data_IF_327178740290
#
_entry.id   IF_327178740290
#
_cell.length_a   1.000
_cell.length_b   1.000
_cell.length_c   1.000
_cell.angle_alpha   90.00
_cell.angle_beta   90.00
_cell.angle_gamma   90.00
#
_symmetry.space_group_name_H-M   'P 1'
#
loop_
_entity.id
_entity.type
_entity.pdbx_description
1 polymer ?
#
# COMPACT_ATOMS: atom_id res chain seq x y z
N UNK A 1 -4.28 -5.11 -1.23
CA UNK A 1 -3.23 -4.14 -2.09
C UNK A 1 -1.68 -3.99 -0.70
N UNK A 2 -0.99 -2.71 -0.81
CA UNK A 2 0.16 -2.14 -0.19
C UNK A 2 0.34 -0.74 -0.58
N UNK A 3 0.88 -0.27 0.23
CA UNK A 3 1.75 0.93 -0.43
C UNK A 3 2.87 1.13 -1.48
N UNK A 4 3.63 -0.07 -1.89
CA UNK A 4 4.02 -0.32 -3.12
C UNK A 4 3.00 -0.26 -4.57
N UNK A 5 1.70 -0.66 -4.30
CA UNK A 5 0.56 0.02 -5.13
C UNK A 5 0.78 1.59 -5.56
N UNK A 6 1.15 2.13 -5.27
CA UNK A 6 1.22 3.53 -5.13
C UNK A 6 2.39 4.11 -5.66
N UNK A 7 2.98 3.68 -6.42
CA UNK A 7 4.59 4.35 -6.80
C UNK A 7 5.44 3.04 -7.31
N UNK A 8 6.36 3.53 -8.45
CA UNK A 8 7.29 2.03 -8.84
C UNK A 8 8.29 1.84 -8.14
N UNK A 9 7.99 0.48 -8.81
CA UNK A 9 8.84 -0.50 -7.68
C UNK A 9 10.10 -1.15 -8.21
N UNK A 10 11.62 -0.52 -8.66
CA UNK A 10 12.66 -1.38 -9.46
C UNK A 10 12.95 -2.34 -8.41
N UNK A 11 13.40 -3.12 -9.03
CA UNK A 11 14.12 -4.55 -8.58
C UNK A 11 12.88 -5.31 -7.93
N UNK A 12 11.48 -5.16 -8.13
CA UNK A 12 10.68 -5.52 -7.45
C UNK A 12 9.34 -5.18 -8.41
N UNK A 13 9.21 -5.01 -9.65
CA UNK A 13 8.48 -4.51 -10.81
C UNK A 13 7.29 -5.32 -10.61
N UNK A 14 7.15 -6.89 -10.64
CA UNK A 14 6.31 -7.80 -10.63
C UNK A 14 5.23 -7.46 -9.29
N UNK A 15 5.64 -7.07 -8.40
CA UNK A 15 4.78 -7.10 -6.73
C UNK A 15 4.48 -5.93 -7.07
N UNK A 16 5.23 -5.11 -7.30
CA UNK A 16 4.77 -3.21 -7.20
C UNK A 16 3.44 -3.03 -8.17
N UNK A 17 3.37 -3.94 -9.40
CA UNK A 17 2.59 -3.53 -10.45
C UNK A 17 1.55 -4.40 -9.93
N UNK A 18 1.52 -5.83 -9.48
CA UNK A 18 0.17 -6.60 -8.83
C UNK A 18 -0.19 -5.55 -7.66
N UNK A 19 0.43 -5.31 -6.61
CA UNK A 19 -0.58 -4.34 -5.68
C UNK A 19 -1.27 -3.04 -6.67
N UNK A 20 -0.38 -2.32 -7.71
CA UNK A 20 -1.07 -1.48 -8.22
C UNK A 20 -2.67 -1.64 -9.37
N UNK A 21 -2.45 -2.90 -9.46
CA UNK A 21 -3.50 -3.44 -10.35
C UNK A 21 -4.77 -3.78 -8.63
N UNK A 22 -4.42 -4.45 -7.83
CA UNK A 22 -5.27 -4.26 -6.94
C UNK A 22 -6.10 -2.66 -6.26
N UNK A 23 -5.25 -2.08 -6.38
CA UNK A 23 -5.32 -0.39 -6.15
C UNK A 23 -6.44 0.18 -6.46
N UNK A 24 -5.82 0.11 -8.56
CA UNK A 24 -6.94 0.44 -9.29
C UNK A 24 -8.54 -0.25 -9.61
N UNK A 25 -8.21 -1.37 -9.75
CA UNK A 25 -9.15 -2.15 -9.46
C UNK A 25 -10.57 -2.34 -8.43
N UNK A 26 -9.71 -1.87 -7.48
CA UNK A 26 -10.86 -1.60 -6.00
C UNK A 26 -11.73 -0.14 -6.41
N UNK A 27 -10.27 1.28 -6.82
CA UNK A 27 -10.95 2.88 -6.70
C UNK A 27 -11.86 2.41 -8.17
N UNK A 28 -11.99 1.72 -9.40
CA UNK A 28 -12.78 1.48 -10.26
C UNK A 28 -14.54 0.69 -10.15
N UNK A 29 -14.24 -0.55 -9.03
CA UNK A 29 -15.28 -0.82 -8.22
C UNK A 29 -15.88 0.03 -7.76
N UNK A 30 -15.34 0.81 -6.63
CA UNK A 30 -16.25 1.79 -5.75
C UNK A 30 -16.77 2.80 -6.32
N UNK A 31 -16.29 3.05 -7.82
CA UNK A 31 -17.12 4.44 -8.39
C UNK A 31 -18.15 3.56 -8.64
N UNK A 32 -18.38 2.44 -10.15
CA UNK A 32 -19.27 1.61 -9.81
C UNK A 32 -20.62 1.42 -9.05
N UNK A 33 -19.89 0.88 -7.44
CA UNK A 33 -20.88 0.89 -6.86
C UNK A 33 -21.68 2.17 -5.95
N UNK A 34 -21.09 3.55 -6.63
CA UNK A 34 -21.43 4.54 -5.80
C UNK A 34 -22.44 5.08 -7.35
N UNK A 35 -22.15 4.60 -8.39
CA UNK A 35 -23.21 5.22 -9.51
C UNK A 35 -24.45 4.68 -9.13
N UNK A 36 -24.77 3.30 -9.03
CA UNK A 36 -25.50 2.02 -8.94
C UNK A 36 -26.22 2.56 -7.73
N UNK A 37 -25.54 3.87 -6.48
CA UNK A 37 -26.34 3.75 -5.47
C UNK A 37 -26.51 2.64 -4.25
N UNK A 38 -25.25 1.71 -4.51
CA UNK A 38 -25.36 0.40 -3.94
C UNK A 38 -25.50 0.47 -2.58
N UNK A 39 -25.44 -0.16 -1.92
CA UNK A 39 -25.34 -0.10 -0.60
C UNK A 39 -23.75 -1.47 0.27
N UNK A 40 -22.88 -1.61 -0.95
CA UNK A 40 -21.96 -2.72 -0.54
C UNK A 40 -21.03 -1.18 -0.81
N UNK A 41 -19.86 -1.74 0.59
CA UNK A 41 -19.22 -0.85 0.79
C UNK A 41 -17.91 -1.81 0.54
N UNK A 42 -16.29 -0.65 -0.06
CA UNK A 42 -15.93 -1.36 -0.24
C UNK A 42 -14.41 -0.36 0.15
N UNK A 43 -12.94 -1.23 0.60
CA UNK A 43 -12.24 -0.34 1.17
C UNK A 43 -10.81 -1.05 0.70
N UNK A 44 -9.82 -0.69 0.42
CA UNK A 44 -8.41 -1.15 0.33
C UNK A 44 -7.22 -0.64 1.07
N UNK A 45 -7.02 -2.26 2.32
CA UNK A 45 -6.00 -1.84 3.03
C UNK A 45 -4.65 -2.03 2.38
N UNK A 46 -3.61 -0.75 2.71
CA UNK A 46 -2.39 -0.51 1.87
C UNK A 46 -1.46 -0.15 2.89
N UNK A 47 -1.06 -1.56 3.59
CA UNK A 47 0.37 -1.62 5.41
C UNK A 47 1.22 -0.57 3.73
N UNK A 48 2.43 -0.70 4.83
CA UNK A 48 4.10 -0.41 4.74
C UNK A 48 4.03 -1.89 5.16
N UNK A 49 6.00 -2.00 5.51
CA UNK A 49 5.88 -3.11 6.42
C UNK A 49 5.53 -3.72 7.36
N UNK A 50 4.67 -5.07 7.77
CA UNK A 50 4.42 -5.89 8.93
C UNK A 50 5.13 -6.36 9.12
N UNK A 51 5.10 -6.93 10.66
CA UNK A 51 6.05 -8.30 10.37
C UNK A 51 5.16 -9.12 10.73
N UNK A 52 5.16 -10.13 9.63
CA UNK A 52 5.50 -11.32 9.14
C UNK A 52 5.72 -12.23 8.56
N UNK A 53 5.81 -13.30 8.65
CA UNK A 53 6.62 -14.38 7.52
C UNK A 53 6.84 -13.73 6.26
N UNK A 54 6.02 -12.96 5.88
CA UNK A 54 6.44 -12.61 4.18
C UNK A 54 7.92 -12.30 3.80
N UNK A 55 8.15 -11.67 4.78
CA UNK A 55 9.44 -10.77 4.55
C UNK A 55 10.80 -12.46 4.43
N UNK A 56 10.52 -12.94 5.35
CA UNK A 56 11.15 -14.27 5.19
C UNK A 56 11.37 -15.02 3.28
N UNK A 57 9.91 -15.23 3.53
CA UNK A 57 9.31 -16.30 2.29
C UNK A 57 9.66 -15.26 0.81
N UNK A 58 9.52 -13.31 1.24
CA UNK A 58 10.30 -13.03 0.02
C UNK A 58 11.72 -12.58 -0.11
N UNK A 59 11.92 -12.72 0.57
CA UNK A 59 14.03 -12.84 0.61
C UNK A 59 14.14 -11.56 1.11
N UNK A 60 13.46 -10.12 1.59
CA UNK A 60 13.36 -8.85 1.23
C UNK A 60 13.41 -8.64 2.85
N UNK A 61 14.21 -7.72 3.40
CA UNK A 61 14.63 -6.72 4.69
C UNK A 61 14.48 -5.53 4.64
N UNK A 62 13.55 -5.16 5.68
CA UNK A 62 12.78 -3.91 5.59
C UNK A 62 13.72 -3.42 6.78
N UNK A 63 14.42 -1.94 6.63
CA UNK A 63 15.00 -1.17 7.71
C UNK A 63 14.05 -0.32 8.12
N UNK A 64 12.27 0.00 7.71
CA UNK A 64 11.86 0.54 8.27
C UNK A 64 11.16 -0.02 9.49
N UNK A 65 10.53 0.36 10.63
CA UNK A 65 9.86 0.11 11.82
C UNK A 65 8.46 -0.73 10.90
N UNK A 66 8.28 -1.92 11.28
CA UNK A 66 7.38 -2.72 10.64
C UNK A 66 6.57 -2.74 12.05
N UNK A 67 5.27 -2.48 11.67
CA UNK A 67 3.92 -2.38 12.42
C UNK A 67 3.67 -4.12 12.83
N UNK A 68 2.59 -4.49 13.79
CA UNK A 68 2.49 -5.46 14.13
C UNK A 68 1.05 -6.26 13.25
N UNK A 69 0.52 -7.02 13.13
CA UNK A 69 -0.17 -8.15 12.37
C UNK A 69 -1.46 -7.24 12.92
N UNK A 70 -1.30 -7.60 14.36
CA UNK A 70 -2.21 -6.95 15.49
C UNK A 70 -2.60 -5.80 15.21
N UNK A 71 -1.90 -5.13 15.17
CA UNK A 71 -2.33 -3.49 15.14
C UNK A 71 -2.84 -3.06 13.21
N UNK A 72 -2.16 -3.70 12.63
CA UNK A 72 -2.77 -3.39 10.98
C UNK A 72 -4.01 -4.03 11.09
N UNK A 73 -4.55 -5.03 11.62
CA UNK A 73 -5.93 -5.98 11.78
C UNK A 73 -6.88 -5.19 12.20
N UNK A 74 -6.56 -4.80 13.03
CA UNK A 74 -7.51 -3.79 13.82
C UNK A 74 -7.76 -2.57 13.70
N UNK A 75 -6.49 -1.40 13.27
CA UNK A 75 -6.26 -0.55 12.73
C UNK A 75 -7.48 -0.27 11.26
N UNK A 76 -6.97 -1.37 10.30
CA UNK A 76 -8.11 -1.80 8.91
C UNK A 76 -9.52 -1.92 9.45
N UNK A 77 -9.92 -3.01 10.27
CA UNK A 77 -11.51 -3.00 10.89
C UNK A 77 -11.94 -2.10 11.49
N UNK A 78 -11.47 -0.73 12.21
CA UNK A 78 -11.61 0.34 12.64
C UNK A 78 -11.98 1.00 11.47
N UNK A 79 -11.33 1.51 10.38
CA UNK A 79 -11.14 2.58 9.85
C UNK A 79 -12.13 1.59 8.50
N UNK A 80 -12.20 0.56 8.29
CA UNK A 80 -13.29 -0.06 7.51
C UNK A 80 -14.96 0.29 7.96
N UNK A 81 -15.59 0.12 9.32
CA UNK A 81 -16.10 0.08 9.54
C UNK A 81 -16.93 1.58 9.74
N UNK A 82 -15.50 2.99 9.45
CA UNK A 82 -15.82 3.88 9.84
C UNK A 82 -15.95 4.94 8.29
N UNK A 83 -16.40 3.78 7.33
CA UNK A 83 -16.58 3.49 6.21
C UNK A 83 -15.33 4.49 5.11
N UNK A 84 -13.98 4.30 5.66
CA UNK A 84 -12.96 4.63 4.87
C UNK A 84 -12.69 3.73 3.82
N UNK A 85 -12.36 4.60 2.56
CA UNK A 85 -11.79 3.73 1.50
C UNK A 85 -10.38 3.39 1.55
N UNK A 86 -9.47 4.15 1.39
CA UNK A 86 -8.31 4.05 1.58
C UNK A 86 -8.03 3.54 3.19
N UNK A 87 -7.32 2.90 3.31
CA UNK A 87 -6.34 2.47 4.84
C UNK A 87 -5.49 2.11 4.73
N UNK A 88 -4.77 3.26 5.61
CA UNK A 88 -2.91 3.37 5.49
C UNK A 88 -2.89 3.46 6.64
N UNK A 89 -2.42 1.97 7.39
CA UNK A 89 -1.61 1.80 8.62
C UNK A 89 -0.57 2.62 8.88
N UNK A 90 -0.36 4.03 9.82
CA UNK A 90 0.70 4.22 10.29
C UNK A 90 0.75 5.78 9.08
N UNK A 91 1.27 6.85 11.01
CA UNK A 91 1.57 8.11 9.81
C UNK A 91 2.29 8.66 8.82
N UNK A 92 3.83 7.93 9.24
CA UNK A 92 4.88 7.67 7.85
C UNK A 92 4.61 7.06 6.56
N UNK A 93 3.70 6.13 6.70
CA UNK A 93 3.39 5.54 5.54
C UNK A 93 2.32 6.29 4.80
N UNK A 94 1.52 7.18 5.09
CA UNK A 94 0.64 7.91 5.04
C UNK A 94 1.41 9.70 3.78
N UNK A 95 2.28 9.89 4.82
CA UNK A 95 3.01 10.93 4.10
C UNK A 95 4.04 10.87 3.06
N UNK A 96 4.67 9.39 2.79
CA UNK A 96 5.20 8.95 2.22
C UNK A 96 4.50 8.13 1.01
N UNK A 97 3.24 8.10 0.72
CA UNK A 97 2.06 7.77 0.21
C UNK A 97 2.08 9.45 -0.54
N UNK A 98 1.70 10.08 0.29
CA UNK A 98 1.18 11.73 0.07
C UNK A 98 2.36 12.08 -1.28
N UNK A 99 3.47 12.00 -0.42
CA UNK A 99 4.64 12.34 -1.74
C UNK A 99 5.16 11.81 -2.78
N UNK A 100 4.65 10.76 -2.98
CA UNK A 100 4.82 9.80 -3.88
C UNK A 100 3.64 10.06 -5.53
N UNK A 101 2.70 11.10 -4.22
CA UNK A 101 1.55 11.77 -5.44
C UNK A 101 1.58 12.36 -6.24
N UNK A 102 2.55 13.86 -5.04
CA UNK A 102 3.17 15.01 -6.22
C UNK A 102 4.48 15.17 -6.55
N UNK A 103 5.37 13.80 -6.30
CA UNK A 103 6.69 13.66 -6.84
C UNK A 103 6.44 13.28 -8.36
N UNK A 104 7.28 13.49 -9.14
CA UNK A 104 7.37 13.10 -11.22
C UNK A 104 7.74 11.27 -10.37
N UNK A 105 7.42 10.46 -10.97
CA UNK A 105 7.48 9.21 -11.06
C UNK A 105 8.72 8.51 -11.24
N UNK A 106 9.42 9.58 -12.12
CA UNK A 106 11.14 8.89 -12.33
C UNK A 106 11.60 9.39 -11.23
N UNK A 107 11.42 10.25 -10.64
CA UNK A 107 12.49 10.88 -9.10
C UNK A 107 12.01 9.62 -8.18
N UNK A 108 10.30 9.52 -7.74
CA UNK A 108 10.22 8.24 -7.20
C UNK A 108 10.44 6.62 -7.60
N UNK A 109 11.23 6.78 -8.64
CA UNK A 109 11.63 5.39 -9.38
C UNK A 109 12.95 5.49 -9.16
N UNK A 110 13.89 6.44 -8.93
CA UNK A 110 15.09 6.31 -8.75
C UNK A 110 15.54 6.17 -6.82
N UNK A 111 14.23 7.10 -6.04
CA UNK A 111 14.49 6.82 -4.45
C UNK A 111 13.72 5.17 -4.14
N UNK A 112 12.80 4.86 -5.07
CA UNK A 112 12.91 3.27 -4.60
C UNK A 112 13.94 2.67 -5.41
N UNK A 113 14.52 2.96 -6.14
CA UNK A 113 15.94 2.09 -6.80
C UNK A 113 16.75 1.88 -6.00
N UNK A 114 17.30 2.83 -4.97
CA UNK A 114 18.08 3.18 -3.65
C UNK A 114 18.05 2.43 -2.42
N UNK A 115 16.66 2.61 -2.20
CA UNK A 115 15.94 2.08 -0.65
C UNK A 115 15.77 0.51 -1.03
N UNK A 116 15.58 -0.25 -2.98
CA UNK A 116 15.44 -1.71 -2.73
C UNK A 116 16.91 -2.70 -2.58
N UNK A 117 18.29 -1.43 -3.58
CA UNK A 117 19.17 -2.03 -3.68
C UNK A 117 20.16 -2.07 -2.19
N UNK A 118 19.36 -1.43 -0.97
CA UNK A 118 20.21 -1.82 0.16
C UNK A 118 19.67 -2.48 0.76
N UNK A 119 18.25 -3.02 0.32
CA UNK A 119 17.85 -4.44 0.97
C UNK A 119 18.10 -5.77 0.60
N UNK A 120 18.72 -5.20 -0.34
CA UNK A 120 20.06 -6.89 -1.01
C UNK A 120 20.98 -7.32 -0.42
#
# INVERSE_FOLDING_TARGET
>A
SSIAGSMPGPLMCAYYSSKAYVLRLSEGIREELNKKKSNVKISVLQPGPVNTNFNNVAGVKFNLSSKSSEYVAKYAVENFLKGKFNIVPGFMIKCAKFLSKITPDFLVAKVCYHMQEKKK
#
